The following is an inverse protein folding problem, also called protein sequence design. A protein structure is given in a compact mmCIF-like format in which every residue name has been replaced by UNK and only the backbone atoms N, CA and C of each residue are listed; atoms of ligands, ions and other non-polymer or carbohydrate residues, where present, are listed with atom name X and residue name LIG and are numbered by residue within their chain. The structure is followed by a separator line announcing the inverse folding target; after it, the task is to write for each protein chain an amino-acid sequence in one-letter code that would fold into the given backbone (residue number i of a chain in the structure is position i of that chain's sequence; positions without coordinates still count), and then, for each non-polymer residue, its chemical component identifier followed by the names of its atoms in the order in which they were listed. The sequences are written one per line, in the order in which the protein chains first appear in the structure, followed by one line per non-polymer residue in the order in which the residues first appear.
data_IF_300637247111
#
_entry.id   IF_300637247111
#
_cell.length_a   1.000
_cell.length_b   1.000
_cell.length_c   1.000
_cell.angle_alpha   90.00
_cell.angle_beta   90.00
_cell.angle_gamma   90.00
#
_symmetry.space_group_name_H-M   'P 1'
#
loop_
_entity.id
_entity.type
_entity.pdbx_description
1 polymer ?
#
# COMPACT_ATOMS: atom_id res chain seq x y z
N UNK A 1 -38.32 -20.24 -13.00
CA UNK A 1 -37.89 -19.32 -11.28
C UNK A 1 -36.74 -18.78 -11.52
N UNK A 2 -37.12 -17.64 -11.04
CA UNK A 2 -35.61 -16.54 -11.48
C UNK A 2 -35.14 -16.72 -9.54
N UNK A 3 -34.00 -17.62 -9.62
CA UNK A 3 -33.46 -18.13 -8.15
C UNK A 3 -32.86 -16.61 -7.52
N UNK A 4 -33.26 -16.05 -6.73
CA UNK A 4 -32.81 -14.94 -5.93
C UNK A 4 -32.03 -15.53 -5.14
N UNK A 5 -30.59 -14.67 -5.15
CA UNK A 5 -29.30 -15.48 -4.38
C UNK A 5 -29.61 -14.74 -3.02
N UNK A 6 -29.56 -15.27 -2.08
CA UNK A 6 -29.39 -14.89 -0.67
C UNK A 6 -28.32 -13.95 -0.22
N UNK A 7 -28.48 -13.61 0.84
CA UNK A 7 -27.22 -12.53 0.75
C UNK A 7 -26.05 -12.95 1.66
N UNK A 8 -26.25 -14.29 1.75
CA UNK A 8 -24.69 -15.06 1.78
C UNK A 8 -23.75 -15.36 0.93
N UNK A 9 -24.69 -15.97 -0.09
CA UNK A 9 -23.99 -16.63 -1.04
C UNK A 9 -23.56 -15.21 -2.12
N UNK A 10 -24.08 -13.91 -2.46
CA UNK A 10 -23.27 -12.88 -2.88
C UNK A 10 -22.48 -12.81 -2.25
N UNK A 11 -22.42 -12.57 -0.82
CA UNK A 11 -20.70 -12.20 -0.11
C UNK A 11 -19.90 -13.22 -0.62
N UNK A 12 -20.36 -14.59 -0.69
CA UNK A 12 -19.69 -15.57 -0.97
C UNK A 12 -19.17 -15.59 -2.25
N UNK A 13 -19.68 -15.03 -3.06
CA UNK A 13 -19.45 -14.84 -4.86
C UNK A 13 -18.29 -13.50 -4.88
N UNK A 14 -18.96 -12.55 -4.15
CA UNK A 14 -17.94 -11.27 -4.15
C UNK A 14 -16.31 -11.22 -3.48
N UNK A 15 -16.40 -12.04 -1.94
CA UNK A 15 -15.26 -12.05 -1.64
C UNK A 15 -14.25 -13.09 -2.20
N UNK A 16 -14.64 -14.11 -2.65
CA UNK A 16 -13.66 -15.02 -3.63
C UNK A 16 -13.60 -14.28 -4.65
N UNK A 17 -13.92 -13.40 -5.48
CA UNK A 17 -13.49 -12.58 -6.91
C UNK A 17 -12.24 -11.40 -6.14
N UNK A 18 -12.78 -11.23 -5.12
CA UNK A 18 -11.49 -10.15 -4.63
C UNK A 18 -10.42 -11.22 -3.43
N UNK A 19 -10.19 -11.94 -3.17
CA UNK A 19 -8.97 -12.77 -2.73
C UNK A 19 -7.86 -13.41 -4.02
N UNK A 20 -9.01 -14.24 -5.04
CA UNK A 20 -8.46 -14.20 -6.50
C UNK A 20 -7.61 -12.93 -7.05
N UNK A 21 -8.48 -11.66 -7.53
CA UNK A 21 -7.93 -10.50 -7.73
C UNK A 21 -6.57 -10.31 -6.35
N UNK A 22 -6.65 -10.37 -4.84
CA UNK A 22 -5.77 -10.35 -4.23
C UNK A 22 -4.44 -10.82 -4.42
N UNK A 23 -4.68 -12.51 -4.92
CA UNK A 23 -3.16 -13.61 -5.11
C UNK A 23 -3.24 -12.88 -6.81
N UNK A 24 -3.40 -12.42 -7.54
CA UNK A 24 -3.05 -12.46 -9.22
C UNK A 24 -2.64 -11.46 -9.03
N UNK A 25 -2.68 -10.10 -8.20
CA UNK A 25 -1.81 -8.92 -7.68
C UNK A 25 -0.88 -9.28 -7.46
N UNK A 26 -0.93 -9.95 -6.03
CA UNK A 26 0.73 -10.73 -5.79
C UNK A 26 1.43 -11.42 -6.62
N UNK A 27 0.94 -12.31 -7.52
CA UNK A 27 1.84 -12.67 -8.37
C UNK A 27 2.44 -11.88 -9.37
N UNK A 28 1.62 -10.81 -9.46
CA UNK A 28 1.88 -9.90 -10.79
C UNK A 28 2.99 -9.17 -10.02
N UNK A 29 3.22 -8.87 -9.00
CA UNK A 29 3.97 -7.59 -8.40
C UNK A 29 5.10 -8.38 -7.60
N UNK A 30 4.97 -10.19 -7.47
CA UNK A 30 6.70 -10.69 -7.24
C UNK A 30 7.16 -11.06 -8.38
N UNK A 31 6.58 -11.37 -9.36
CA UNK A 31 6.87 -11.00 -10.89
C UNK A 31 7.92 -10.12 -11.62
N UNK A 32 6.83 -8.96 -11.13
CA UNK A 32 8.28 -7.73 -11.33
C UNK A 32 9.22 -7.41 -10.62
N UNK A 33 9.00 -7.74 -9.30
CA UNK A 33 9.82 -7.65 -8.62
C UNK A 33 11.32 -8.77 -8.65
N UNK A 34 11.07 -9.87 -8.65
CA UNK A 34 11.79 -10.88 -9.39
C UNK A 34 12.54 -10.44 -11.17
N UNK A 35 11.96 -10.39 -11.48
CA UNK A 35 12.49 -10.40 -13.03
C UNK A 35 12.76 -8.39 -14.00
N UNK A 36 12.07 -7.34 -13.20
CA UNK A 36 12.73 -6.10 -13.63
C UNK A 36 14.04 -5.43 -13.39
N UNK A 37 14.20 -5.03 -14.91
CA UNK A 37 15.36 -4.54 -15.00
C UNK A 37 15.78 -3.58 -14.07
N UNK A 38 15.38 -3.30 -13.52
CA UNK A 38 16.16 -3.16 -12.21
C UNK A 38 15.61 -3.87 -10.44
N UNK A 39 16.62 -5.03 -11.02
CA UNK A 39 16.18 -5.93 -9.66
C UNK A 39 16.10 -5.23 -8.45
N UNK A 40 15.12 -5.74 -7.91
CA UNK A 40 14.93 -5.44 -6.38
C UNK A 40 15.58 -6.20 -5.28
N UNK A 41 16.45 -5.17 -4.71
CA UNK A 41 17.28 -6.08 -3.52
C UNK A 41 16.73 -7.78 -2.66
N UNK A 42 17.44 -8.18 -2.59
CA UNK A 42 16.93 -9.70 -2.14
C UNK A 42 16.29 -9.35 -0.40
N UNK A 43 16.90 -8.44 0.11
CA UNK A 43 15.93 -7.95 1.20
C UNK A 43 14.46 -7.14 1.19
N UNK A 44 14.75 -6.63 -0.18
CA UNK A 44 12.92 -5.88 -0.58
C UNK A 44 12.09 -6.92 -1.49
N UNK A 45 12.50 -8.05 -1.67
CA UNK A 45 12.20 -8.85 -2.25
C UNK A 45 11.15 -9.65 -1.16
N UNK A 46 12.07 -9.92 -0.01
CA UNK A 46 11.30 -10.59 1.36
C UNK A 46 10.69 -9.51 1.79
N UNK A 47 10.94 -8.73 2.25
CA UNK A 47 9.88 -7.56 2.42
C UNK A 47 8.45 -7.66 1.90
N UNK A 48 8.49 -7.38 0.54
CA UNK A 48 7.44 -7.41 -0.12
C UNK A 48 6.75 -8.60 -0.03
N UNK A 49 7.63 -9.79 -0.21
CA UNK A 49 6.35 -11.47 0.40
C UNK A 49 5.83 -11.41 1.33
N UNK A 50 6.83 -11.35 2.88
CA UNK A 50 5.81 -10.75 4.14
C UNK A 50 4.91 -10.24 4.15
N UNK A 51 4.77 -8.86 3.37
CA UNK A 51 4.28 -7.82 3.25
C UNK A 51 2.62 -8.63 2.67
N UNK A 52 2.45 -9.02 1.51
CA UNK A 52 1.75 -9.63 0.93
C UNK A 52 0.85 -11.02 1.77
N UNK A 53 2.13 -11.64 2.53
CA UNK A 53 1.52 -12.68 3.49
C UNK A 53 0.43 -11.94 4.29
N UNK A 54 1.16 -11.73 5.01
CA UNK A 54 0.59 -10.73 6.26
C UNK A 54 -1.27 -10.27 6.00
N UNK A 55 -0.65 -9.57 5.01
CA UNK A 55 -1.85 -8.56 4.77
C UNK A 55 -2.75 -9.43 3.85
N UNK A 56 -2.78 -10.67 3.12
CA UNK A 56 -3.04 -11.75 2.79
C UNK A 56 -4.10 -12.60 4.03
N UNK A 57 -3.47 -12.73 5.01
CA UNK A 57 -3.69 -13.44 6.30
C UNK A 57 -5.33 -12.13 6.91
N UNK A 58 -4.55 -11.15 7.31
CA UNK A 58 -5.89 -9.98 7.37
C UNK A 58 -7.47 -10.16 6.37
N UNK A 59 -6.67 -10.18 5.26
CA UNK A 59 -8.14 -10.28 4.34
C UNK A 59 -8.80 -11.18 4.65
N UNK A 60 -8.79 -12.49 4.87
CA UNK A 60 -9.26 -14.03 5.02
C UNK A 60 -9.70 -13.86 6.52
N UNK A 61 -9.11 -13.08 7.58
CA UNK A 61 -9.71 -12.79 9.00
C UNK A 61 -10.58 -12.28 8.86
N UNK A 62 -10.66 -10.84 8.19
CA UNK A 62 -11.63 -9.80 7.78
C UNK A 62 -12.75 -10.25 6.66
N UNK A 63 -12.63 -11.38 5.91
CA UNK A 63 -13.73 -11.80 5.20
C UNK A 63 -14.43 -12.78 6.45
N UNK A 64 -14.12 -13.53 7.03
CA UNK A 64 -14.72 -14.21 7.96
C UNK A 64 -15.56 -13.53 9.17
N UNK A 65 -15.04 -12.56 9.20
CA UNK A 65 -15.61 -11.78 10.03
C UNK A 65 -17.01 -10.65 9.84
N UNK A 66 -16.59 -10.51 8.32
CA UNK A 66 -17.49 -9.99 7.46
C UNK A 66 -19.10 -10.95 7.08
N UNK A 67 -18.08 -11.91 6.75
CA UNK A 67 -19.43 -13.19 6.41
C UNK A 67 -20.58 -13.47 7.51
N UNK A 68 -19.65 -13.65 8.87
CA UNK A 68 -20.56 -13.61 10.05
C UNK A 68 -21.65 -12.75 10.64
N UNK A 69 -21.63 -11.19 9.93
CA UNK A 69 -22.68 -10.41 10.52
C UNK A 69 -23.62 -9.84 9.32
N UNK A 70 -24.44 -9.54 9.60
CA UNK A 70 -25.90 -8.80 8.82
C UNK A 70 -25.16 -7.77 7.96
N UNK A 71 -24.59 -6.87 9.03
CA UNK A 71 -24.23 -5.53 8.64
C UNK A 71 -23.23 -5.02 9.24
N UNK A 72 -22.18 -4.24 9.21
CA UNK A 72 -20.92 -3.44 9.08
C UNK A 72 -21.20 -2.38 10.22
N UNK A 73 -20.72 -2.82 11.83
CA UNK A 73 -21.28 -2.17 12.83
C UNK A 73 -19.54 -1.58 13.42
N UNK A 74 -20.03 -0.45 14.09
CA UNK A 74 -18.46 0.31 14.82
C UNK A 74 -17.64 -0.91 15.60
N UNK A 75 -17.99 -1.71 16.33
CA UNK A 75 -17.64 -2.69 17.06
C UNK A 75 -16.70 -3.92 15.91
N UNK A 76 -17.05 -3.95 14.58
CA UNK A 76 -16.02 -4.94 13.73
C UNK A 76 -15.38 -4.04 13.26
N UNK A 77 -15.73 -2.66 12.84
CA UNK A 77 -14.72 -1.53 12.49
C UNK A 77 -13.56 -1.50 13.39
N UNK A 78 -13.94 -1.41 14.59
CA UNK A 78 -12.64 -1.53 15.75
C UNK A 78 -11.89 -2.36 15.40
N UNK A 79 -12.34 -3.91 15.54
CA UNK A 79 -11.18 -4.75 15.64
C UNK A 79 -10.55 -4.67 14.24
N UNK A 80 -11.35 -4.52 13.02
CA UNK A 80 -10.72 -4.58 11.76
C UNK A 80 -9.55 -3.62 11.75
N UNK A 81 -9.47 -2.59 11.97
CA UNK A 81 -8.79 -1.49 12.26
C UNK A 81 -7.71 -1.64 13.48
N UNK A 82 -8.47 -2.10 14.56
CA UNK A 82 -7.21 -2.67 15.25
C UNK A 82 -6.10 -3.84 15.03
N UNK A 83 -6.79 -5.12 14.16
CA UNK A 83 -5.78 -5.82 13.93
C UNK A 83 -4.90 -5.09 12.59
N UNK A 84 -5.30 -4.29 11.89
CA UNK A 84 -4.18 -3.71 10.49
C UNK A 84 -3.17 -3.10 11.30
N UNK A 85 -3.19 -2.17 12.64
CA UNK A 85 -2.48 -2.41 13.21
C UNK A 85 -1.89 -2.63 13.79
N UNK A 86 -2.08 -3.72 14.42
CA UNK A 86 -1.31 -4.97 15.19
C UNK A 86 -0.73 -5.78 14.28
N UNK A 87 -1.05 -5.77 13.20
CA UNK A 87 -0.12 -6.19 11.60
C UNK A 87 0.73 -5.18 11.68
N UNK A 88 1.00 -3.81 11.47
CA UNK A 88 1.76 -3.01 10.92
C UNK A 88 2.93 -3.33 12.15
N UNK A 89 2.62 -3.38 13.34
CA UNK A 89 4.02 -3.49 14.30
C UNK A 89 4.31 -4.71 14.16
N UNK A 90 3.65 -6.25 13.61
CA UNK A 90 4.08 -7.25 13.90
C UNK A 90 5.31 -7.24 12.49
N UNK A 91 5.10 -6.70 11.68
CA UNK A 91 5.70 -6.42 10.49
C UNK A 91 6.88 -5.94 10.79
N UNK A 92 7.00 -4.49 11.63
CA UNK A 92 7.90 -3.76 12.27
C UNK A 92 8.64 -4.86 13.29
N UNK A 93 8.34 -5.51 13.98
CA UNK A 93 8.88 -6.31 15.00
C UNK A 93 9.69 -7.50 14.61
N UNK A 94 9.26 -8.39 13.57
CA UNK A 94 9.99 -9.09 12.83
C UNK A 94 10.85 -8.89 11.77
N UNK A 95 10.93 -7.55 11.46
CA UNK A 95 12.00 -6.75 10.81
C UNK A 95 13.09 -6.13 11.19
N UNK A 96 13.14 -5.74 12.48
CA UNK A 96 13.84 -5.22 13.59
C UNK A 96 14.27 -6.23 13.96
N UNK A 97 13.93 -6.96 14.48
CA UNK A 97 14.52 -8.64 15.27
C UNK A 97 15.96 -8.95 14.22
N UNK A 98 14.89 -8.92 13.32
CA UNK A 98 15.69 -9.91 12.00
C UNK A 98 17.08 -9.31 11.89
N UNK A 99 18.34 -9.39 11.43
CA UNK A 99 20.04 -9.16 11.77
C UNK A 99 19.82 -8.96 9.83
N UNK A 100 18.99 -9.45 9.05
CA UNK A 100 19.39 -9.52 7.63
C UNK A 100 18.98 -8.16 7.05
N UNK A 101 17.98 -7.32 7.46
CA UNK A 101 17.39 -6.37 7.03
C UNK A 101 18.49 -5.12 7.18
N UNK A 102 18.67 -4.18 6.02
CA UNK A 102 19.62 -3.54 5.89
C UNK A 102 18.96 -1.87 6.88
N UNK A 103 19.63 -1.53 7.91
CA UNK A 103 19.28 -0.45 8.55
C UNK A 103 19.15 0.88 8.01
N UNK A 104 19.49 0.85 6.40
CA UNK A 104 19.49 2.34 6.05
C UNK A 104 17.89 2.10 4.76
N UNK A 105 17.31 1.21 4.65
CA UNK A 105 16.24 0.24 3.96
C UNK A 105 14.89 0.72 5.01
N UNK A 106 15.19 0.45 6.36
CA UNK A 106 14.24 0.58 6.83
C UNK A 106 13.66 1.76 7.46
N UNK A 107 15.19 2.99 7.76
CA UNK A 107 14.62 4.20 7.71
C UNK A 107 14.46 4.72 6.65
N UNK A 108 13.91 4.51 5.38
CA UNK A 108 13.62 5.79 4.72
C UNK A 108 11.80 4.74 4.08
N UNK A 109 11.96 3.39 3.99
CA UNK A 109 10.83 2.90 3.69
C UNK A 109 9.54 2.75 5.28
N UNK A 110 10.01 2.39 6.15
CA UNK A 110 9.16 2.28 7.74
C UNK A 110 8.20 3.55 7.29
N UNK A 111 8.66 4.91 7.77
CA UNK A 111 7.90 6.12 8.03
C UNK A 111 6.81 6.25 6.66
N UNK A 112 7.50 5.90 5.26
CA UNK A 112 6.48 5.90 4.18
C UNK A 112 5.48 5.04 4.49
N UNK A 113 5.83 3.64 4.60
CA UNK A 113 4.84 2.79 4.63
C UNK A 113 3.41 3.07 5.99
N UNK A 114 4.09 3.92 7.20
CA UNK A 114 3.04 4.03 8.03
C UNK A 114 2.43 5.34 8.08
N UNK A 115 2.72 5.98 6.46
CA UNK A 115 2.21 7.64 6.28
C UNK A 115 1.17 6.79 5.32
N UNK A 116 1.19 5.77 4.48
CA UNK A 116 0.32 4.58 3.22
C UNK A 116 -1.16 4.03 4.88
N UNK A 117 -0.10 3.22 5.67
CA UNK A 117 -0.66 2.60 6.71
C UNK A 117 -2.51 3.90 7.36
N UNK A 118 -1.87 4.53 7.66
CA UNK A 118 -2.48 5.32 8.16
C UNK A 118 -3.54 5.70 7.44
N UNK A 119 -3.19 6.32 5.85
CA UNK A 119 -4.26 6.79 5.01
C UNK A 119 -5.18 6.20 4.96
N UNK A 120 -4.66 4.72 4.85
CA UNK A 120 -5.53 3.25 4.53
C UNK A 120 -6.53 2.94 5.74
N UNK A 121 -6.22 2.98 6.44
CA UNK A 121 -6.60 2.85 8.12
C UNK A 121 -8.11 4.04 8.14
N UNK A 122 -7.51 5.06 7.83
CA UNK A 122 -8.57 6.28 7.50
C UNK A 122 -9.47 5.89 6.84
N UNK A 123 -9.39 5.12 5.84
CA UNK A 123 -10.71 4.71 4.89
C UNK A 123 -11.75 3.70 5.51
N UNK A 124 -11.30 3.07 6.77
CA UNK A 124 -12.39 1.99 7.20
C UNK A 124 -13.74 2.74 7.41
N UNK A 125 -14.00 3.86 8.37
CA UNK A 125 -15.23 4.60 8.46
C UNK A 125 -15.88 4.71 7.52
N UNK A 126 -16.10 4.76 6.36
CA UNK A 126 -16.78 4.73 5.13
C UNK A 126 -17.55 3.73 4.97
N UNK A 127 -17.04 2.66 5.51
CA UNK A 127 -18.19 1.14 5.05
C UNK A 127 -18.06 0.71 6.04
N UNK A 128 -19.40 1.61 7.12
CA UNK A 128 -19.84 1.25 8.56
C UNK A 128 -21.19 1.36 7.63
N UNK A 129 -22.45 0.81 8.13
CA UNK A 129 -23.78 0.77 7.62
C UNK A 129 -23.52 0.10 6.40
N UNK A 130 -22.50 -0.18 5.51
CA UNK A 130 -22.78 -1.11 4.04
C UNK A 130 -22.87 -2.28 4.52
N UNK A 131 -23.92 -2.76 3.48
CA UNK A 131 -23.97 -4.53 3.35
C UNK A 131 -22.47 -5.67 3.26
N UNK A 132 -22.09 -6.33 4.05
CA UNK A 132 -20.64 -7.19 4.53
C UNK A 132 -20.47 -7.48 2.65
N UNK A 133 -21.10 -7.31 1.72
CA UNK A 133 -20.32 -7.60 0.46
C UNK A 133 -19.41 -6.34 -0.07
N UNK A 134 -20.37 -5.56 -0.34
CA UNK A 134 -19.68 -4.16 -0.57
C UNK A 134 -18.61 -3.44 0.35
N UNK A 135 -18.88 -3.77 1.74
CA UNK A 135 -18.25 -3.44 2.40
C UNK A 135 -16.81 -4.10 2.40
N UNK A 136 -16.79 -5.54 2.15
CA UNK A 136 -15.27 -5.87 1.95
C UNK A 136 -14.92 -6.27 0.58
N UNK A 137 -16.07 -5.26 -0.34
CA UNK A 137 -15.75 -4.99 -2.00
C UNK A 137 -14.92 -3.91 -1.59
N UNK A 138 -15.30 -2.52 -1.39
CA UNK A 138 -14.71 -1.52 -0.94
C UNK A 138 -13.21 -1.30 -0.47
N UNK A 139 -13.01 -2.70 0.69
CA UNK A 139 -12.25 -3.03 1.70
C UNK A 139 -10.68 -3.28 0.68
N UNK A 140 -11.18 -4.20 -0.28
CA UNK A 140 -10.47 -5.24 -0.62
C UNK A 140 -9.49 -4.66 -2.10
N UNK A 141 -10.31 -3.55 -2.74
CA UNK A 141 -10.10 -2.39 -3.51
C UNK A 141 -8.88 -1.74 -2.80
N UNK A 142 -9.34 -0.97 -1.78
CA UNK A 142 -8.20 -0.02 -1.30
C UNK A 142 -6.81 -0.92 -0.29
N UNK A 143 -7.11 -2.00 -0.28
CA UNK A 143 -6.11 -3.03 -0.22
C UNK A 143 -5.34 -3.22 -1.22
N UNK A 144 -5.67 -3.26 -1.76
CA UNK A 144 -4.72 -3.83 -3.46
C UNK A 144 -4.21 -2.04 -3.90
N UNK A 145 -4.90 -1.48 -3.70
CA UNK A 145 -4.12 0.00 -3.99
C UNK A 145 -3.07 0.55 -3.02
N UNK A 146 -3.51 0.27 -1.46
CA UNK A 146 -2.42 0.06 -1.08
C UNK A 146 -1.08 -0.64 -1.06
N UNK A 147 -1.21 -2.03 -1.38
CA UNK A 147 -0.54 -3.10 -1.69
C UNK A 147 0.75 -2.75 -3.25
N UNK A 148 -0.19 -1.99 -4.08
CA UNK A 148 0.32 -1.68 -5.27
C UNK A 148 1.43 -0.58 -5.20
N UNK A 149 0.87 0.48 -3.49
CA UNK A 149 1.90 1.80 -3.26
C UNK A 149 2.65 1.36 -2.76
N UNK A 150 2.76 -0.06 -1.87
CA UNK A 150 3.90 -0.31 -1.20
C UNK A 150 5.10 -0.93 -1.98
N UNK A 151 4.83 -1.75 -3.67
CA UNK A 151 5.51 -2.21 -3.98
C UNK A 151 6.38 -0.63 -4.79
N UNK A 152 5.64 0.24 -5.20
CA UNK A 152 6.45 1.44 -5.47
C UNK A 152 7.19 1.99 -4.79
N UNK A 153 6.54 2.20 -3.77
CA UNK A 153 7.69 3.32 -2.20
C UNK A 153 8.75 2.09 -1.98
N UNK A 154 8.86 0.73 -2.03
CA UNK A 154 10.05 -0.29 -2.01
C UNK A 154 10.61 -0.03 -3.63
N UNK A 155 9.99 -0.33 -4.03
CA UNK A 155 11.32 0.52 -5.90
C UNK A 155 11.58 1.64 -5.74
N UNK A 156 11.14 2.80 -5.11
CA UNK A 156 11.99 3.93 -4.82
C UNK A 156 13.02 3.89 -3.84
N UNK A 157 12.94 3.11 -3.15
CA UNK A 157 13.63 3.23 -1.42
C UNK A 157 14.60 2.44 -2.44
N UNK A 158 14.64 1.46 -3.27
CA UNK A 158 15.87 0.38 -3.61
C UNK A 158 16.78 1.09 -4.77
N UNK A 159 16.17 2.14 -5.57
CA UNK A 159 16.50 2.84 -6.56
C UNK A 159 17.75 3.85 -6.09
N UNK A 160 17.08 4.78 -4.55
CA UNK A 160 18.00 5.74 -3.52
C UNK A 160 18.96 4.82 -3.40
N UNK A 161 19.00 3.41 -2.77
CA UNK A 161 20.50 3.05 -2.24
C UNK A 161 21.23 2.17 -2.77
N UNK A 162 20.34 1.84 -3.73
CA UNK A 162 21.48 0.42 -4.55
C UNK A 162 21.57 0.81 -6.17
N UNK A 163 20.62 2.18 -6.53
CA UNK A 163 21.25 2.37 -8.00
C UNK A 163 21.65 3.98 -7.98
N UNK A 164 22.92 4.53 -6.84
CA UNK A 164 22.98 5.49 -6.86
C UNK A 164 23.77 6.32 -8.27
N UNK A 165 23.61 6.21 -9.00
CA UNK A 165 23.84 6.42 -10.42
C UNK A 165 22.88 6.46 -11.46
N UNK A 166 21.81 6.20 -11.00
CA UNK A 166 20.79 6.46 -11.84
C UNK A 166 19.85 7.57 -11.43
N UNK A 167 18.67 8.16 -11.87
CA UNK A 167 17.97 9.39 -11.59
C UNK A 167 16.89 8.81 -10.44
N UNK A 168 17.04 9.53 -9.80
CA UNK A 168 16.04 9.18 -8.35
C UNK A 168 14.75 9.43 -8.67
N UNK A 169 13.95 8.87 -8.30
CA UNK A 169 12.35 8.76 -8.93
C UNK A 169 11.28 8.81 -7.92
N UNK A 170 10.00 9.32 -7.59
CA UNK A 170 9.04 9.30 -7.39
C UNK A 170 7.59 8.63 -8.17
N UNK A 171 7.14 7.73 -7.22
CA UNK A 171 5.87 7.33 -8.05
C UNK A 171 4.59 8.09 -7.60
N UNK A 172 3.79 8.16 -9.00
CA UNK A 172 2.24 9.15 -8.33
C UNK A 172 1.38 7.80 -8.89
N UNK A 173 0.71 7.19 -7.99
CA UNK A 173 -0.11 5.89 -8.58
C UNK A 173 -1.90 6.83 -7.50
N UNK A 174 -2.76 5.86 -7.78
CA UNK A 174 -3.62 5.41 -7.85
C UNK A 174 -4.44 6.14 -6.30
N UNK A 175 -3.51 5.22 -5.64
CA UNK A 175 -3.61 5.21 -3.73
C UNK A 175 -3.07 6.97 -3.78
N UNK A 176 -2.14 7.13 -3.69
CA UNK A 176 -2.03 8.59 -3.83
C UNK A 176 -3.11 9.52 -4.50
N UNK A 177 -3.86 9.67 -5.24
CA UNK A 177 -4.69 9.93 -5.74
C UNK A 177 -5.82 10.16 -5.09
N UNK A 178 -6.38 8.63 -5.12
CA UNK A 178 -7.53 8.63 -4.00
C UNK A 178 -7.27 9.21 -2.49
N UNK A 179 -6.28 9.23 -1.91
CA UNK A 179 -6.17 9.89 -0.78
C UNK A 179 -6.37 11.56 -1.07
N UNK A 180 -5.22 12.14 -2.04
CA UNK A 180 -5.48 13.61 -2.37
C UNK A 180 -6.66 13.32 -2.10
N UNK A 181 -7.69 13.09 -3.30
CA UNK A 181 -9.12 13.65 -3.25
C UNK A 181 -9.74 13.54 -1.75
N UNK A 182 -9.64 12.66 -0.86
CA UNK A 182 -10.54 12.00 0.46
C UNK A 182 -9.99 13.00 0.97
N UNK A 183 -8.71 13.73 1.60
CA UNK A 183 -8.07 13.95 2.82
C UNK A 183 -7.20 15.63 2.50
N UNK A 184 -7.21 15.90 1.26
CA UNK A 184 -6.24 16.61 1.19
C UNK A 184 -4.73 16.43 0.68
N UNK A 185 -4.64 15.39 1.06
CA UNK A 185 -3.02 14.99 1.51
C UNK A 185 -2.10 14.48 0.57
N UNK A 186 -1.23 15.05 0.30
CA UNK A 186 -0.07 14.45 -0.89
C UNK A 186 1.01 13.74 -0.54
N UNK A 187 0.63 12.46 -0.76
CA UNK A 187 1.82 10.99 0.00
C UNK A 187 2.60 11.78 -0.55
N UNK A 188 2.81 11.49 -1.89
CA UNK A 188 4.18 11.63 -2.27
C UNK A 188 4.97 12.75 -1.80
N UNK A 189 4.57 13.98 -1.84
CA UNK A 189 4.68 15.08 -1.54
C UNK A 189 5.74 14.45 0.31
N UNK A 190 4.98 13.76 0.98
CA UNK A 190 5.54 13.23 2.29
C UNK A 190 6.58 12.52 2.29
N UNK A 191 6.46 11.53 1.12
CA UNK A 191 7.31 10.38 1.05
C UNK A 191 8.76 11.26 0.54
N UNK A 192 8.25 11.78 -0.45
CA UNK A 192 9.90 13.13 -0.74
C UNK A 192 10.58 13.07 0.04
N UNK A 193 9.55 14.35 1.04
CA UNK A 193 10.15 14.84 2.36
C UNK A 193 10.71 13.58 3.18
N UNK A 194 10.40 12.49 3.27
CA UNK A 194 10.99 11.36 3.92
C UNK A 194 12.51 11.18 3.18
N UNK A 195 13.08 11.04 2.53
CA UNK A 195 13.90 10.72 1.58
C UNK A 195 14.67 11.82 1.84
N UNK A 196 13.96 13.25 1.50
CA UNK A 196 15.33 14.07 1.35
C UNK A 196 15.78 14.56 2.62
N UNK A 197 14.79 14.16 3.91
CA UNK A 197 15.45 13.86 5.06
C UNK A 197 16.58 13.40 5.87
N UNK A 198 16.43 12.11 4.96
CA UNK A 198 17.65 11.11 4.95
C UNK A 198 18.16 10.76 4.14
N UNK A 199 18.66 12.15 3.40
CA UNK A 199 19.77 12.27 1.93
C UNK A 199 21.09 11.85 2.52
N UNK A 200 21.54 12.09 3.84
CA UNK A 200 22.77 11.30 4.54
C UNK A 200 22.98 10.12 4.49
N UNK A 201 22.57 9.38 4.36
CA UNK A 201 21.62 7.50 4.11
C UNK A 201 22.45 7.17 3.29
N UNK A 202 22.57 8.03 2.11
CA UNK A 202 22.70 7.47 0.81
C UNK A 202 24.23 8.22 -0.01
N UNK A 203 24.99 8.70 1.10
CA UNK A 203 26.22 9.23 0.26
C UNK A 203 25.88 10.06 -0.64
N UNK A 204 24.92 10.51 -1.51
CA UNK A 204 24.81 11.23 -2.80
C UNK A 204 23.44 12.21 -2.83
N UNK A 205 23.84 13.16 -3.28
CA UNK A 205 23.14 14.43 -3.03
C UNK A 205 22.11 14.35 -4.74
N UNK A 206 20.74 13.79 -4.04
CA UNK A 206 19.82 13.54 -5.33
C UNK A 206 19.40 14.92 -6.02
N UNK A 207 20.76 15.31 -6.84
CA UNK A 207 20.15 16.87 -7.97
C UNK A 207 19.17 16.80 -8.65
N UNK A 208 19.00 15.11 -9.47
CA UNK A 208 17.84 15.39 -10.36
C UNK A 208 16.96 13.77 -9.68
N UNK A 209 15.60 14.42 -9.79
CA UNK A 209 14.36 13.30 -9.44
C UNK A 209 13.66 13.69 -10.77
N UNK A 210 12.82 12.08 -10.96
CA UNK A 210 12.07 12.50 -12.07
C UNK A 210 10.83 11.70 -11.00
N UNK A 211 9.51 12.21 -11.95
CA UNK A 211 8.53 12.58 -11.45
C UNK A 211 7.46 10.94 -12.58
N UNK A 212 7.09 9.83 -11.70
CA UNK A 212 6.76 8.31 -12.63
C UNK A 212 5.11 8.19 -12.28
N UNK A 213 4.23 8.88 -13.14
CA UNK A 213 2.83 8.26 -13.40
C UNK A 213 2.69 7.63 -13.29
N UNK A 214 2.26 6.55 -12.84
CA UNK A 214 0.94 5.39 -12.46
C UNK A 214 -0.56 5.51 -12.57
N UNK A 215 -1.07 6.59 -12.17
CA UNK A 215 -2.48 6.54 -12.07
C UNK A 215 -2.83 7.54 -13.39
N UNK A 216 -3.68 6.92 -13.99
CA UNK A 216 -4.94 7.91 -15.39
C UNK A 216 -6.09 8.84 -13.86
N UNK A 217 -5.81 8.93 -13.09
CA UNK A 217 -6.75 10.07 -12.00
C UNK A 217 -6.67 11.44 -12.75
N UNK A 218 -7.62 12.16 -12.97
CA UNK A 218 -7.55 13.38 -13.70
C UNK A 218 -6.23 14.30 -12.13
N UNK A 219 -7.04 14.30 -10.98
CA UNK A 219 -5.96 14.87 -9.80
C UNK A 219 -4.08 14.56 -10.06
N UNK A 220 -4.11 13.34 -10.97
CA UNK A 220 -2.57 12.98 -10.68
C UNK A 220 -1.49 13.67 -11.83
N UNK A 221 -2.27 15.12 -12.34
CA UNK A 221 -1.52 16.56 -13.33
C UNK A 221 -1.00 17.40 -11.93
N UNK A 222 -2.33 17.47 -10.76
CA UNK A 222 -2.04 18.46 -10.08
C UNK A 222 -0.99 18.00 -8.93
N UNK A 223 -1.14 16.51 -8.51
CA UNK A 223 -0.14 16.13 -7.49
C UNK A 223 1.12 15.82 -8.27
N UNK A 224 1.46 15.75 -9.89
CA UNK A 224 2.82 15.74 -10.24
C UNK A 224 2.94 17.94 -10.36
N UNK A 225 2.22 18.61 -10.67
CA UNK A 225 2.65 19.56 -10.17
C UNK A 225 2.62 20.18 -9.22
N UNK A 226 1.81 19.77 -8.14
CA UNK A 226 2.99 20.14 -6.97
C UNK A 226 4.41 19.57 -6.24
N UNK A 227 4.03 18.57 -6.90
CA UNK A 227 5.87 17.33 -6.46
C UNK A 227 7.10 18.27 -7.40
N UNK A 228 6.41 18.51 -8.81
CA UNK A 228 7.47 19.66 -9.56
C UNK A 228 7.75 20.69 -8.85
N UNK A 229 7.20 21.55 -8.48
CA UNK A 229 7.20 22.96 -7.54
C UNK A 229 8.50 22.44 -6.40
N UNK A 230 8.19 21.39 -5.86
CA UNK A 230 9.12 20.90 -4.19
C UNK A 230 10.71 20.78 -4.42
N UNK A 231 11.00 20.37 -6.23
CA UNK A 231 11.61 19.42 -6.77
C UNK A 231 12.54 20.82 -6.95
N UNK A 232 12.02 21.61 -7.56
CA UNK A 232 12.55 22.82 -8.08
C UNK A 232 13.20 23.89 -6.76
N UNK A 233 13.14 23.39 -5.88
CA UNK A 233 13.12 24.48 -4.78
C UNK A 233 14.37 24.13 -3.59
#
# INVERSE_FOLDING_TARGET
MQHTLSNSDVFNITSSQWVEAFKEHQCFALNQAAHSKQAFQVTSQELLMSLYDNWFEWLLNTESMMGAVQNIDNKLLAVTSEQSRNLSHRIFDSYTASASYEPKLLKLWQPAYLLAHQAFTSYLPKIISQSPDVAFAMLSEQLLAFMQHCLLTLHEVDSLLYQPTQTAFISVDDFCCHIFDLQGEDLSIKRLKIYQSHSKVTDNSWSNWTIKQYSQAPNSVKIESNLQRQLTR
#
